data_IF_196292316208
#
_entry.id   IF_196292316208
#
_cell.length_a   1.000
_cell.length_b   1.000
_cell.length_c   1.000
_cell.angle_alpha   90.00
_cell.angle_beta   90.00
_cell.angle_gamma   90.00
#
_symmetry.space_group_name_H-M   'P 1'
#
loop_
_entity.id
_entity.type
_entity.pdbx_description
1 polymer ?
#
# COMPACT_ATOMS: atom_id res chain seq x y z
N UNK A 1 3.52 -4.10 -5.74
CA UNK A 1 2.88 -5.74 -4.60
C UNK A 1 1.60 -5.07 -3.73
N UNK A 2 0.00 -5.82 -4.45
CA UNK A 2 -1.28 -5.29 -3.67
C UNK A 2 -1.52 -5.61 -1.84
N UNK A 3 -1.12 -6.50 -1.75
CA UNK A 3 -1.09 -6.76 -0.72
C UNK A 3 -0.58 -6.15 1.03
N UNK A 4 -0.90 -4.91 0.94
CA UNK A 4 -0.51 -4.08 2.16
C UNK A 4 -1.05 -4.21 2.98
N UNK A 5 -1.93 -5.23 3.83
CA UNK A 5 -2.26 -5.85 5.53
C UNK A 5 -3.16 -5.19 5.28
N UNK A 6 -3.57 -3.91 5.54
CA UNK A 6 -4.80 -3.08 6.15
C UNK A 6 -5.89 -3.98 5.21
N UNK A 7 -6.45 -5.02 4.63
CA UNK A 7 -7.29 -5.07 3.94
C UNK A 7 -7.87 -6.65 3.93
N UNK A 8 -8.76 -6.76 5.06
CA UNK A 8 -8.75 -8.61 5.77
C UNK A 8 -9.90 -9.06 4.27
N UNK A 9 -10.99 -7.90 3.78
CA UNK A 9 -12.56 -8.48 3.20
C UNK A 9 -11.97 -7.95 1.68
N UNK A 10 -12.49 -8.55 0.46
CA UNK A 10 -12.52 -8.14 -1.03
C UNK A 10 -13.52 -8.02 -1.19
N UNK A 11 -14.25 -6.55 -1.20
CA UNK A 11 -15.68 -6.82 -1.66
C UNK A 11 -15.62 -7.10 -3.07
N UNK A 12 -16.79 -6.69 -3.65
CA UNK A 12 -17.24 -7.35 -5.38
C UNK A 12 -16.31 -6.71 -6.21
N UNK A 13 -15.32 -5.82 -6.06
CA UNK A 13 -14.94 -4.93 -7.18
C UNK A 13 -13.79 -3.84 -6.50
N UNK A 14 -12.90 -3.80 -5.64
CA UNK A 14 -11.92 -3.39 -5.07
C UNK A 14 -10.67 -2.74 -6.10
N UNK A 15 -11.17 -1.72 -6.07
CA UNK A 15 -9.21 -0.78 -7.14
C UNK A 15 -8.04 -2.19 -6.20
N UNK A 16 -6.67 -2.11 -6.99
CA UNK A 16 -6.30 -3.09 -6.18
C UNK A 16 -4.99 -2.36 -6.03
N UNK A 17 -4.40 -2.02 -4.97
CA UNK A 17 -3.70 -1.50 -4.04
C UNK A 17 -2.19 -0.40 -4.89
N UNK A 18 -1.85 -1.58 -5.52
CA UNK A 18 -1.02 -1.01 -6.95
C UNK A 18 -1.18 0.25 -7.64
N UNK A 19 -2.52 -0.35 -7.71
CA UNK A 19 -2.92 0.75 -9.12
C UNK A 19 -3.46 1.80 -8.48
N UNK A 20 -4.29 1.84 -7.10
CA UNK A 20 -4.06 3.05 -6.49
C UNK A 20 -3.25 3.77 -6.14
N UNK A 21 -1.77 3.22 -5.76
CA UNK A 21 -0.68 3.97 -6.01
C UNK A 21 0.03 4.79 -6.71
N UNK A 22 -0.41 3.51 -7.63
CA UNK A 22 -0.12 4.53 -9.22
C UNK A 22 -0.41 5.89 -10.04
N UNK A 23 -2.08 5.87 -9.43
CA UNK A 23 -2.91 6.80 -9.63
C UNK A 23 -2.48 7.72 -9.12
N UNK A 24 -2.28 7.89 -7.10
CA UNK A 24 -1.95 9.08 -6.89
C UNK A 24 -0.77 9.40 -7.58
N UNK A 25 0.08 8.55 -7.94
CA UNK A 25 1.51 9.29 -8.81
C UNK A 25 1.37 10.02 -9.98
N UNK A 26 0.26 9.98 -10.34
CA UNK A 26 -0.23 10.66 -11.70
C UNK A 26 -1.07 11.52 -11.94
N UNK A 27 -1.73 11.77 -10.36
CA UNK A 27 -3.03 12.69 -10.16
C UNK A 27 -1.98 14.10 -10.07
N UNK A 28 -0.83 13.84 -10.11
CA UNK A 28 -0.69 15.21 -10.09
C UNK A 28 -0.72 16.10 -8.54
N UNK A 29 -1.23 15.30 -7.34
CA UNK A 29 -1.17 15.47 -6.19
C UNK A 29 0.18 15.46 -5.48
N UNK A 30 0.15 16.53 -4.26
CA UNK A 30 1.51 16.51 -3.97
C UNK A 30 1.04 16.35 -2.61
N UNK A 31 1.98 15.70 -1.62
CA UNK A 31 1.56 15.31 -0.34
C UNK A 31 1.92 16.48 0.47
N UNK A 32 1.03 16.25 1.37
CA UNK A 32 0.63 17.82 1.91
C UNK A 32 -0.66 18.46 2.01
N UNK A 33 -0.79 18.45 0.58
CA UNK A 33 -1.75 19.44 0.17
C UNK A 33 -3.66 18.16 0.49
N UNK A 34 -4.30 18.80 0.38
CA UNK A 34 -5.79 18.25 0.67
C UNK A 34 -6.41 17.05 -0.12
N UNK A 35 -6.50 15.98 -0.06
CA UNK A 35 -6.87 15.32 -1.60
C UNK A 35 -8.74 14.55 -0.80
N UNK A 36 -9.52 14.87 -1.84
CA UNK A 36 -10.63 14.89 -1.77
C UNK A 36 -10.99 13.78 -3.02
N UNK A 37 -11.81 12.06 -2.35
CA UNK A 37 -12.68 11.35 -3.66
C UNK A 37 -14.07 11.32 -2.94
N UNK A 38 -14.64 12.00 -3.72
CA UNK A 38 -16.26 11.89 -3.40
C UNK A 38 -16.52 10.43 -3.55
N UNK A 39 -16.50 9.60 -4.49
CA UNK A 39 -16.65 7.86 -4.54
C UNK A 39 -15.59 7.02 -3.83
N UNK A 40 -15.09 7.28 -2.59
CA UNK A 40 -13.83 6.47 -2.85
C UNK A 40 -13.82 5.15 -2.41
N UNK A 41 -15.25 4.57 -2.27
CA UNK A 41 -15.64 2.90 -2.09
C UNK A 41 -14.87 2.56 -0.45
N UNK A 42 -14.47 1.63 -1.10
CA UNK A 42 -13.34 1.06 -0.03
C UNK A 42 -12.06 1.69 0.21
N UNK A 43 -12.01 3.31 0.20
CA UNK A 43 -10.88 4.06 0.57
C UNK A 43 -9.60 3.91 -0.20
N UNK A 44 -9.31 2.68 -1.18
CA UNK A 44 -7.96 2.35 -1.37
C UNK A 44 -7.39 3.74 -1.91
N UNK A 45 -8.08 4.50 -2.74
CA UNK A 45 -7.14 5.53 -3.00
C UNK A 45 -6.87 6.70 -2.03
N UNK A 46 -6.97 6.67 -0.92
CA UNK A 46 -7.06 7.54 0.10
C UNK A 46 -6.07 7.41 0.89
N UNK A 47 -6.44 5.80 1.28
CA UNK A 47 -5.23 5.22 2.24
C UNK A 47 -3.85 4.99 1.33
N UNK A 48 -3.64 4.67 0.03
CA UNK A 48 -2.50 4.72 -0.39
C UNK A 48 -1.83 6.17 -0.38
N UNK A 49 -2.22 6.87 -0.97
CA UNK A 49 -2.28 8.55 -0.45
C UNK A 49 -1.58 8.95 0.64
N UNK A 50 -2.23 8.50 1.96
CA UNK A 50 -1.69 8.78 3.18
C UNK A 50 -0.46 8.36 3.53
N UNK A 51 -0.58 6.51 2.66
CA UNK A 51 1.13 5.99 2.98
C UNK A 51 2.08 6.70 2.26
N UNK A 52 1.78 6.98 1.11
CA UNK A 52 2.63 8.24 0.28
C UNK A 52 3.19 9.79 1.62
N UNK A 53 2.48 9.77 1.43
CA UNK A 53 2.54 11.29 2.12
C UNK A 53 3.15 11.15 3.80
N UNK A 54 2.57 10.21 4.20
CA UNK A 54 3.51 9.63 5.36
C UNK A 54 4.92 8.92 5.55
N UNK A 55 5.32 8.56 4.39
CA UNK A 55 6.46 7.58 3.86
C UNK A 55 6.57 6.31 4.75
N UNK A 56 5.55 5.88 4.77
CA UNK A 56 5.11 4.66 5.40
C UNK A 56 5.51 3.59 4.28
N UNK A 57 6.18 2.99 4.46
CA UNK A 57 6.79 1.71 3.76
C UNK A 57 5.52 0.73 3.34
N UNK A 58 4.97 0.27 2.76
CA UNK A 58 3.73 -0.33 1.79
C UNK A 58 3.92 -1.83 2.00
N UNK A 59 4.70 -2.58 2.69
CA UNK A 59 5.52 -3.53 3.34
C UNK A 59 5.34 -3.72 4.78
N UNK A 60 5.60 -2.95 5.87
CA UNK A 60 5.48 -2.29 7.27
C UNK A 60 4.71 -3.50 8.13
N UNK A 61 2.97 -3.35 7.67
CA UNK A 61 2.07 -4.21 8.28
C UNK A 61 2.02 -5.89 8.00
N UNK A 62 2.73 -6.21 6.96
CA UNK A 62 2.88 -7.11 5.94
C UNK A 62 3.93 -8.63 6.98
N UNK A 63 2.89 -9.38 7.42
CA UNK A 63 3.65 -10.02 8.31
C UNK A 63 4.25 -11.32 7.85
N UNK A 64 4.57 -11.77 6.49
CA UNK A 64 4.78 -12.77 5.98
C UNK A 64 5.38 -12.32 4.41
N UNK A 65 6.62 -13.21 4.19
CA UNK A 65 7.41 -12.63 2.71
C UNK A 65 7.59 -14.14 2.13
N UNK A 66 7.76 -14.63 1.25
CA UNK A 66 8.00 -15.64 0.68
C UNK A 66 9.38 -16.48 0.64
N UNK A 67 10.70 -14.83 0.70
CA UNK A 67 11.75 -15.09 1.13
C UNK A 67 12.02 -15.50 2.21
N UNK A 68 11.71 -15.35 2.96
CA UNK A 68 11.80 -16.20 4.57
C UNK A 68 11.84 -17.40 4.70
N UNK A 69 11.75 -18.50 4.16
CA UNK A 69 11.60 -19.54 3.80
C UNK A 69 12.91 -20.42 2.84
N UNK A 70 13.79 -19.20 2.50
CA UNK A 70 14.57 -19.45 1.13
C UNK A 70 16.16 -19.62 2.18
N UNK A 71 16.95 -20.51 1.55
CA UNK A 71 18.10 -21.00 2.78
C UNK A 71 19.19 -19.64 2.08
N UNK A 72 19.08 -19.47 1.38
CA UNK A 72 19.91 -18.27 0.82
C UNK A 72 19.34 -16.44 1.62
N UNK A 73 18.59 -16.77 2.26
CA UNK A 73 17.92 -15.64 2.90
C UNK A 73 18.34 -15.27 4.09
N UNK A 74 18.85 -13.74 4.10
CA UNK A 74 20.02 -12.92 5.14
C UNK A 74 19.03 -12.43 5.86
N UNK A 75 18.89 -12.90 7.03
CA UNK A 75 17.60 -12.14 8.30
C UNK A 75 18.44 -10.47 8.91
N UNK A 76 19.80 -10.41 8.85
CA UNK A 76 19.93 -8.82 9.54
C UNK A 76 19.74 -8.28 8.08
N UNK A 77 19.63 -8.35 6.85
CA UNK A 77 19.31 -6.88 5.83
C UNK A 77 17.96 -7.19 5.69
N UNK A 78 16.79 -8.12 6.69
CA UNK A 78 15.41 -7.59 6.46
C UNK A 78 14.90 -7.63 7.65
N UNK A 79 15.81 -6.38 8.58
CA UNK A 79 15.21 -5.72 9.39
C UNK A 79 13.74 -4.89 9.16
N UNK A 80 13.14 -5.12 10.33
CA UNK A 80 11.53 -4.02 9.83
C UNK A 80 11.57 -2.56 10.48
#
# INVERSE_FOLDING_TARGET
MHQRGYRDLTGQAPLKENLAAAIVQRSGWQPGAPMLDPMCGSGTLLIEAAMIASDRAPGLHRQHWGFTAWNGHNAELCVK
#
